data_IF_388502128215
#
_entry.id   IF_388502128215
#
_cell.length_a   1.000
_cell.length_b   1.000
_cell.length_c   1.000
_cell.angle_alpha   90.00
_cell.angle_beta   90.00
_cell.angle_gamma   90.00
#
_symmetry.space_group_name_H-M   'P 1'
#
loop_
_entity.id
_entity.type
_entity.pdbx_description
1 polymer ?
#
# COMPACT_ATOMS: atom_id res chain seq x y z
N UNK A 1 1.23 12.31 -23.71
CA UNK A 1 0.71 12.65 -22.25
C UNK A 1 1.97 11.52 -21.26
N UNK A 2 2.99 11.44 -21.31
CA UNK A 2 3.98 11.12 -20.45
C UNK A 2 3.70 11.42 -19.09
N UNK A 3 2.60 10.94 -18.16
CA UNK A 3 2.40 10.81 -16.76
C UNK A 3 3.68 10.48 -16.03
N UNK A 4 4.03 11.53 -15.23
CA UNK A 4 5.83 11.00 -14.72
C UNK A 4 4.92 9.69 -13.51
N UNK A 5 5.95 8.82 -13.28
CA UNK A 5 5.39 7.38 -12.30
C UNK A 5 5.01 8.19 -11.45
N UNK A 6 4.08 7.61 -10.47
CA UNK A 6 3.12 8.20 -9.16
C UNK A 6 4.94 7.81 -8.05
N UNK A 7 5.71 9.08 -7.83
CA UNK A 7 6.28 8.70 -6.90
C UNK A 7 5.88 9.18 -5.22
N UNK A 8 6.05 7.95 -4.87
CA UNK A 8 5.69 8.36 -3.04
C UNK A 8 6.63 9.32 -2.16
N UNK A 9 5.79 10.74 -2.00
CA UNK A 9 6.62 12.09 -1.35
C UNK A 9 7.40 11.47 -0.28
N UNK A 10 8.51 12.26 -0.37
CA UNK A 10 9.62 12.13 0.82
C UNK A 10 9.12 12.26 2.26
N UNK A 11 7.90 13.48 2.24
CA UNK A 11 7.54 13.47 3.48
C UNK A 11 6.43 12.56 3.52
N UNK A 12 5.85 11.77 2.84
CA UNK A 12 4.65 10.85 3.21
C UNK A 12 5.46 9.57 3.36
N UNK A 13 6.83 9.14 3.06
CA UNK A 13 7.94 8.11 3.29
C UNK A 13 8.41 8.47 4.93
N UNK A 14 8.31 9.58 5.16
CA UNK A 14 8.45 9.76 6.59
C UNK A 14 7.58 9.65 7.54
N UNK A 15 6.34 9.38 7.19
CA UNK A 15 5.12 9.13 8.26
C UNK A 15 4.54 7.39 8.14
N UNK A 16 5.07 6.71 7.12
CA UNK A 16 4.53 5.65 6.92
C UNK A 16 5.49 4.10 7.35
N UNK A 17 5.26 3.52 8.04
CA UNK A 17 6.13 2.29 8.14
C UNK A 17 6.90 1.46 7.29
N UNK A 18 8.05 0.94 7.15
CA UNK A 18 9.10 0.16 6.10
C UNK A 18 8.26 -0.51 5.73
N UNK A 19 7.31 -1.76 6.09
CA UNK A 19 6.02 -2.76 5.68
C UNK A 19 5.37 -2.09 4.42
N UNK A 20 4.73 -0.98 4.43
CA UNK A 20 3.87 -0.28 3.45
C UNK A 20 4.22 0.49 2.78
N UNK A 21 5.24 0.82 3.17
CA UNK A 21 6.09 1.56 1.71
C UNK A 21 7.08 0.63 0.94
N UNK A 22 7.23 -0.91 1.37
CA UNK A 22 7.55 -1.71 0.72
C UNK A 22 6.16 -2.33 -0.23
N UNK A 23 5.14 -2.50 0.58
CA UNK A 23 4.13 -2.73 -0.07
C UNK A 23 3.34 -1.61 -1.25
N UNK A 24 3.49 -0.97 -0.86
CA UNK A 24 3.21 0.81 -1.97
C UNK A 24 3.94 0.17 -3.17
N UNK A 25 5.45 0.36 -3.03
CA UNK A 25 6.37 0.36 -4.30
C UNK A 25 6.00 -1.08 -4.70
N UNK A 26 5.75 -2.36 -4.76
CA UNK A 26 5.48 -3.58 -5.32
C UNK A 26 4.05 -3.10 -6.09
N UNK A 27 2.96 -2.28 -5.44
CA UNK A 27 1.82 -1.78 -6.44
C UNK A 27 1.90 -1.12 -7.72
N UNK A 28 3.04 0.35 -7.15
CA UNK A 28 3.19 1.14 -7.97
C UNK A 28 4.85 1.08 -8.83
N UNK A 29 4.79 -0.25 -9.20
CA UNK A 29 5.92 -1.02 -10.11
C UNK A 29 5.64 -0.22 -11.54
N UNK A 30 6.56 0.30 -12.01
CA UNK A 30 6.23 1.07 -13.53
C UNK A 30 6.05 -0.62 -14.49
N UNK A 31 7.26 -0.84 -14.68
CA UNK A 31 6.72 -2.55 -15.51
C UNK A 31 5.82 -3.04 -15.24
N UNK A 32 4.25 -3.41 -15.70
CA UNK A 32 3.67 -4.44 -15.49
C UNK A 32 4.27 -5.72 -15.20
N UNK A 33 4.93 -5.88 -16.07
CA UNK A 33 5.47 -7.84 -15.87
C UNK A 33 6.26 -8.18 -14.75
N UNK A 34 7.16 -6.89 -14.16
CA UNK A 34 7.74 -6.97 -12.70
C UNK A 34 6.72 -6.54 -11.52
N UNK A 35 5.34 -6.09 -11.61
CA UNK A 35 4.76 -5.88 -11.04
C UNK A 35 4.27 -6.91 -10.31
N UNK A 36 4.07 -6.70 -8.48
CA UNK A 36 4.07 -8.14 -8.07
C UNK A 36 2.14 -8.33 -8.50
N UNK A 37 1.96 -9.47 -8.54
CA UNK A 37 0.82 -9.79 -8.47
C UNK A 37 -0.33 -9.90 -7.14
N UNK A 38 -1.42 -10.56 -7.19
CA UNK A 38 -2.33 -10.33 -5.96
C UNK A 38 -2.00 -11.04 -5.01
N UNK A 39 -1.52 -12.48 -5.44
CA UNK A 39 -1.35 -13.59 -4.88
C UNK A 39 0.41 -13.15 -3.93
N UNK A 40 1.02 -12.33 -4.62
CA UNK A 40 2.06 -12.05 -3.77
C UNK A 40 1.47 -11.26 -2.92
N UNK A 41 1.10 -10.11 -3.40
CA UNK A 41 0.80 -9.02 -2.75
C UNK A 41 0.27 -9.49 -1.64
N UNK A 42 -1.32 -10.58 -1.47
CA UNK A 42 -2.19 -10.81 0.02
C UNK A 42 -1.04 -11.46 0.37
N UNK A 43 0.21 -12.26 0.38
CA UNK A 43 1.34 -12.91 0.78
C UNK A 43 1.96 -12.21 2.01
N UNK A 44 1.81 -10.78 1.48
CA UNK A 44 2.83 -9.42 2.14
C UNK A 44 2.33 -9.03 3.80
N UNK A 45 3.41 -8.75 4.24
CA UNK A 45 3.71 -8.85 5.81
C UNK A 45 2.57 -8.03 6.01
N UNK A 46 2.53 -6.70 5.48
CA UNK A 46 1.84 -5.86 5.71
C UNK A 46 -0.21 -6.03 5.72
N UNK A 47 -0.65 -6.81 4.44
CA UNK A 47 -1.87 -7.34 4.80
C UNK A 47 -1.82 -7.83 5.70
N UNK A 48 -0.85 -8.98 6.44
CA UNK A 48 -1.47 -10.08 7.62
C UNK A 48 -1.35 -9.29 8.60
N UNK A 49 -0.92 -7.52 9.05
CA UNK A 49 -1.20 -7.05 10.14
C UNK A 49 -2.54 -6.14 9.92
N UNK A 50 -3.66 -6.78 9.20
CA UNK A 50 -4.97 -6.05 8.94
C UNK A 50 -5.29 -5.81 10.32
N UNK A 51 -6.05 -5.18 10.96
CA UNK A 51 -7.31 -5.26 11.65
C UNK A 51 -8.17 -6.42 11.37
N UNK A 52 -9.11 -6.53 12.69
CA UNK A 52 -10.40 -7.33 12.43
C UNK A 52 -11.14 -6.03 11.71
N UNK A 53 -12.54 -6.67 10.43
CA UNK A 53 -13.00 -5.57 10.08
C UNK A 53 -14.31 -4.86 11.01
N UNK A 54 -14.48 -5.08 12.37
CA UNK A 54 -14.94 -4.49 13.21
C UNK A 54 -14.08 -3.36 14.02
N UNK A 55 -12.80 -3.27 13.56
CA UNK A 55 -12.38 -1.45 13.99
C UNK A 55 -12.19 -0.65 12.80
N UNK A 56 -13.10 -0.86 12.02
CA UNK A 56 -13.81 -0.03 11.10
C UNK A 56 -14.88 1.09 11.57
N UNK A 57 -15.58 -0.13 12.30
CA UNK A 57 -17.39 0.58 13.04
C UNK A 57 -17.31 1.96 13.30
N UNK A 58 -15.69 2.45 14.48
CA UNK A 58 -15.74 3.68 15.19
C UNK A 58 -16.06 4.77 14.32
N UNK A 59 -15.05 4.41 12.58
CA UNK A 59 -14.56 5.57 11.50
C UNK A 59 -15.49 5.39 10.74
N UNK A 60 -16.78 4.89 10.32
CA UNK A 60 -18.27 4.85 9.47
C UNK A 60 -19.26 5.70 10.86
N UNK A 61 -19.14 5.34 11.49
CA UNK A 61 -19.86 5.99 12.61
C UNK A 61 -19.55 7.74 12.67
N UNK A 62 -18.36 8.32 12.42
CA UNK A 62 -17.59 9.33 12.75
C UNK A 62 -18.05 10.48 11.69
N UNK A 63 -18.96 10.13 10.84
CA UNK A 63 -19.18 10.66 9.26
C UNK A 63 -20.77 11.24 9.98
#
# INVERSE_FOLDING_TARGET
>A
MQEEPPTITAESQARVSADIMNFLKRCLTIDPQQRADTYELLQHPFIKRAKPLSSLCPNIKAV
#
